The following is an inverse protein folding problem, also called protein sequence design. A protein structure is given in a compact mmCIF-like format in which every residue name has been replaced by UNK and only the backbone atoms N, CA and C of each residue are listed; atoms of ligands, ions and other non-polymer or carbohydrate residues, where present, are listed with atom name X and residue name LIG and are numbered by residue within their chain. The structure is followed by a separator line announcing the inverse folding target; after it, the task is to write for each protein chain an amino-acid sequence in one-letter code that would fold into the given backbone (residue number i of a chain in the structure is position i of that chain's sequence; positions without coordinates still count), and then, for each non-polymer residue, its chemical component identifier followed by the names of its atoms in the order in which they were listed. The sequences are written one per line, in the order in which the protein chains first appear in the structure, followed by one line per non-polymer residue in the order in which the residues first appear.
data_IF_663465569063
#
_entry.id   IF_663465569063
#
_cell.length_a   1.000
_cell.length_b   1.000
_cell.length_c   1.000
_cell.angle_alpha   90.00
_cell.angle_beta   90.00
_cell.angle_gamma   90.00
#
_symmetry.space_group_name_H-M   'P 1'
#
loop_
_entity.id
_entity.type
_entity.pdbx_description
1 polymer ?
#
# COMPACT_ATOMS: atom_id res chain seq x y z
N UNK A 1 58.67 20.94 11.27
CA UNK A 1 58.43 19.22 10.17
C UNK A 1 57.75 18.20 11.23
N UNK A 2 56.53 17.98 10.94
CA UNK A 2 56.06 16.85 11.77
C UNK A 2 55.74 16.19 10.08
N UNK A 3 56.33 14.55 10.50
CA UNK A 3 55.85 13.60 9.51
C UNK A 3 54.64 12.81 9.70
N UNK A 4 54.08 13.49 7.89
CA UNK A 4 52.64 11.88 7.69
C UNK A 4 52.95 10.92 7.67
N UNK A 5 52.22 10.29 8.86
CA UNK A 5 52.43 8.52 8.65
C UNK A 5 51.06 8.10 7.63
N UNK A 6 51.00 7.35 6.97
CA UNK A 6 50.26 6.82 5.93
C UNK A 6 49.98 5.44 6.53
N UNK A 7 48.57 5.36 6.66
CA UNK A 7 47.98 4.41 7.29
C UNK A 7 48.04 3.28 6.50
N UNK A 8 48.03 2.03 5.71
CA UNK A 8 47.74 1.83 4.61
C UNK A 8 46.53 0.36 5.12
N UNK A 9 45.54 0.24 4.81
CA UNK A 9 44.57 -0.98 4.85
C UNK A 9 44.96 -2.37 4.79
N UNK A 10 45.18 -2.76 5.70
CA UNK A 10 45.58 -4.62 5.57
C UNK A 10 44.42 -5.29 4.87
N UNK A 11 44.68 -5.74 4.15
CA UNK A 11 43.71 -6.95 3.05
C UNK A 11 43.95 -8.24 3.93
N UNK A 12 42.83 -8.69 4.77
CA UNK A 12 42.67 -9.73 4.92
C UNK A 12 42.17 -10.76 3.88
N UNK A 13 43.06 -12.04 3.60
CA UNK A 13 42.59 -12.88 2.66
C UNK A 13 40.99 -14.04 3.18
N UNK A 14 40.12 -14.02 2.47
CA UNK A 14 39.26 -15.05 2.56
C UNK A 14 39.89 -16.46 1.84
N UNK A 15 40.41 -17.16 2.64
CA UNK A 15 40.46 -18.50 2.47
C UNK A 15 39.14 -19.44 2.18
N UNK A 16 39.31 -20.33 1.07
CA UNK A 16 38.09 -20.95 0.64
C UNK A 16 38.14 -21.89 1.41
N UNK A 17 36.82 -21.74 2.25
CA UNK A 17 36.20 -23.51 2.61
C UNK A 17 35.94 -24.81 1.63
N UNK A 18 36.86 -25.48 1.49
CA UNK A 18 36.90 -26.80 1.15
C UNK A 18 36.00 -27.94 1.97
N UNK A 19 35.29 -28.43 0.61
CA UNK A 19 34.50 -29.56 1.03
C UNK A 19 34.25 -30.17 2.09
N UNK A 20 33.17 -30.90 2.58
CA UNK A 20 32.64 -31.95 3.95
C UNK A 20 32.39 -32.78 3.24
N UNK A 21 32.57 -34.66 3.17
CA UNK A 21 31.93 -35.53 2.66
C UNK A 21 30.78 -35.99 2.95
N UNK A 22 30.10 -36.08 1.70
CA UNK A 22 28.97 -36.97 1.49
C UNK A 22 29.45 -38.55 2.36
N UNK A 23 29.03 -38.62 3.53
CA UNK A 23 28.81 -40.30 4.04
C UNK A 23 28.13 -40.41 5.19
N UNK A 24 26.71 -40.06 5.29
CA UNK A 24 25.48 -40.63 6.19
C UNK A 24 24.28 -40.36 5.48
N UNK A 25 23.47 -40.67 4.30
CA UNK A 25 22.45 -40.67 4.50
C UNK A 25 21.77 -41.87 3.45
N UNK A 26 21.86 -43.29 4.01
CA UNK A 26 21.26 -44.25 3.79
C UNK A 26 20.97 -45.07 4.93
N UNK A 27 19.58 -44.93 5.60
CA UNK A 27 18.89 -45.57 6.30
C UNK A 27 17.22 -44.75 6.53
N UNK A 28 16.66 -44.64 5.20
CA UNK A 28 14.73 -44.85 5.54
C UNK A 28 14.55 -44.95 4.47
N UNK A 29 14.09 -46.46 4.09
CA UNK A 29 13.64 -46.86 2.90
C UNK A 29 12.24 -46.93 3.23
N UNK A 30 11.60 -46.69 4.40
CA UNK A 30 9.96 -46.88 4.46
C UNK A 30 9.08 -45.46 4.51
N UNK A 31 9.52 -44.64 4.35
CA UNK A 31 9.14 -43.40 4.61
C UNK A 31 8.57 -42.56 3.08
N UNK A 32 8.80 -43.25 1.82
CA UNK A 32 8.54 -42.89 0.39
C UNK A 32 7.67 -43.50 -0.43
N UNK A 33 6.64 -44.59 0.83
CA UNK A 33 6.07 -45.53 -0.01
C UNK A 33 4.30 -44.55 0.16
N UNK A 34 4.19 -44.05 1.00
CA UNK A 34 3.41 -43.10 1.87
C UNK A 34 2.56 -41.98 1.36
N UNK A 35 3.22 -41.30 0.63
CA UNK A 35 3.17 -39.86 -0.49
C UNK A 35 2.70 -40.09 -1.46
N UNK A 36 3.53 -40.87 -2.37
CA UNK A 36 3.31 -41.50 -3.64
C UNK A 36 1.59 -41.86 -3.63
N UNK A 37 1.05 -42.51 -2.59
CA UNK A 37 -0.28 -43.01 -2.77
C UNK A 37 -1.59 -42.01 -2.88
N UNK A 38 -1.23 -40.82 -1.82
CA UNK A 38 -1.81 -39.98 -1.74
C UNK A 38 -2.04 -38.21 -2.86
N UNK A 39 -0.80 -38.47 -3.54
CA UNK A 39 -0.87 -37.64 -4.98
C UNK A 39 -1.61 -38.17 -6.16
N UNK A 40 -1.76 -39.55 -6.45
CA UNK A 40 -2.83 -40.08 -7.13
C UNK A 40 -4.36 -39.91 -6.95
N UNK A 41 -4.73 -40.51 -6.22
CA UNK A 41 -6.07 -39.78 -5.64
C UNK A 41 -6.98 -38.31 -5.78
N UNK A 42 -5.84 -37.18 -6.17
CA UNK A 42 -6.10 -35.72 -6.38
C UNK A 42 -6.23 -35.52 -7.62
N UNK A 43 -5.47 -36.46 -8.88
CA UNK A 43 -5.42 -36.11 -10.24
C UNK A 43 -6.93 -36.86 -10.97
N UNK A 44 -7.58 -37.82 -10.26
CA UNK A 44 -8.63 -38.44 -10.71
C UNK A 44 -10.19 -37.83 -10.74
N UNK A 45 -10.29 -36.21 -9.89
CA UNK A 45 -11.62 -35.47 -9.89
C UNK A 45 -11.43 -33.74 -10.41
N UNK A 46 -10.52 -33.74 -11.24
CA UNK A 46 -10.80 -32.74 -12.24
C UNK A 46 -10.83 -33.28 -13.79
N UNK A 47 -12.00 -34.11 -13.81
CA UNK A 47 -12.89 -33.61 -15.64
C UNK A 47 -13.85 -32.44 -15.61
N UNK A 48 -12.54 -30.94 -15.81
CA UNK A 48 -13.64 -29.94 -15.83
C UNK A 48 -14.75 -29.95 -16.97
N UNK A 49 -15.91 -29.96 -17.00
CA UNK A 49 -17.13 -29.90 -17.50
C UNK A 49 -16.79 -28.33 -18.05
N UNK A 50 -16.40 -28.25 -19.15
CA UNK A 50 -16.32 -26.85 -19.95
C UNK A 50 -17.88 -26.13 -19.63
N UNK A 51 -17.15 -24.98 -19.22
CA UNK A 51 -18.28 -24.03 -19.19
C UNK A 51 -19.31 -23.54 -20.27
N UNK A 52 -20.57 -23.66 -20.21
CA UNK A 52 -21.25 -23.48 -21.18
C UNK A 52 -20.72 -22.61 -22.00
N UNK A 53 -21.30 -22.53 -23.25
CA UNK A 53 -20.47 -21.22 -24.39
C UNK A 53 -21.78 -20.31 -24.23
N UNK A 54 -22.09 -19.48 -23.22
CA UNK A 54 -22.48 -18.55 -23.33
C UNK A 54 -22.81 -17.79 -24.43
N UNK A 55 -23.72 -17.72 -25.42
CA UNK A 55 -22.97 -16.60 -26.82
C UNK A 55 -23.04 -15.26 -26.36
N UNK A 56 -21.89 -14.74 -25.99
CA UNK A 56 -21.94 -13.41 -25.83
C UNK A 56 -22.30 -12.64 -27.55
N UNK A 57 -23.76 -12.56 -27.34
CA UNK A 57 -24.60 -11.41 -28.23
C UNK A 57 -23.68 -10.09 -28.16
N UNK A 58 -22.93 -9.87 -28.85
CA UNK A 58 -21.76 -8.22 -28.86
C UNK A 58 -23.38 -7.54 -29.47
N UNK A 59 -24.63 -6.83 -28.69
CA UNK A 59 -24.86 -5.64 -28.49
C UNK A 59 -24.39 -4.63 -29.81
N UNK A 60 -24.77 -4.41 -30.90
CA UNK A 60 -24.20 -3.64 -31.81
C UNK A 60 -23.87 -2.55 -30.55
N UNK A 61 -22.83 -2.02 -31.40
CA UNK A 61 -21.84 -0.73 -30.96
C UNK A 61 -22.93 0.33 -30.55
N UNK A 62 -23.18 0.54 -29.17
CA UNK A 62 -24.10 1.85 -29.18
C UNK A 62 -23.84 2.90 -29.77
N UNK A 63 -24.26 3.22 -30.90
CA UNK A 63 -24.13 4.55 -31.75
C UNK A 63 -24.20 5.68 -30.57
N UNK A 64 -22.94 5.97 -29.90
CA UNK A 64 -23.19 7.04 -29.45
C UNK A 64 -23.26 8.28 -30.15
N UNK A 65 -24.56 8.47 -30.61
CA UNK A 65 -25.06 9.82 -31.29
C UNK A 65 -23.73 11.02 -30.89
N UNK A 66 -23.05 11.03 -32.02
CA UNK A 66 -22.11 12.42 -31.80
C UNK A 66 -22.78 13.55 -32.33
N UNK A 67 -23.91 13.85 -31.46
CA UNK A 67 -24.04 15.26 -31.47
C UNK A 67 -22.98 15.64 -31.59
N UNK A 68 -22.85 16.92 -33.08
CA UNK A 68 -22.77 18.14 -33.73
C UNK A 68 -22.60 18.78 -32.47
N UNK A 69 -21.09 18.80 -32.28
CA UNK A 69 -20.15 20.04 -31.48
C UNK A 69 -20.78 21.54 -31.56
N UNK A 70 -21.90 21.83 -30.98
CA UNK A 70 -22.61 22.72 -31.05
C UNK A 70 -21.55 23.62 -30.44
N UNK A 71 -21.68 24.99 -30.74
CA UNK A 71 -21.03 25.94 -29.20
C UNK A 71 -22.21 25.91 -28.24
N UNK A 72 -22.55 24.66 -27.80
CA UNK A 72 -23.40 24.42 -26.64
C UNK A 72 -22.46 24.78 -25.19
N UNK A 73 -23.17 26.11 -24.26
CA UNK A 73 -22.23 26.71 -23.34
C UNK A 73 -22.09 25.12 -22.76
N UNK A 74 -20.63 25.60 -22.37
CA UNK A 74 -19.39 24.59 -21.65
C UNK A 74 -20.46 24.40 -20.68
N UNK A 75 -20.64 22.67 -20.13
CA UNK A 75 -21.30 21.98 -19.23
C UNK A 75 -20.51 22.23 -17.82
N UNK A 76 -20.81 23.46 -17.27
CA UNK A 76 -20.13 23.74 -16.01
C UNK A 76 -19.77 22.59 -15.19
N UNK A 77 -18.27 22.29 -15.12
CA UNK A 77 -18.42 21.37 -14.35
C UNK A 77 -18.74 21.28 -12.72
N UNK A 78 -19.68 20.66 -11.96
CA UNK A 78 -20.10 20.79 -10.84
C UNK A 78 -18.92 19.74 -9.43
N UNK A 79 -17.82 21.21 -9.40
CA UNK A 79 -16.88 19.88 -8.58
C UNK A 79 -17.69 20.37 -7.06
N UNK A 80 -16.81 18.98 -6.29
CA UNK A 80 -17.54 18.76 -5.03
C UNK A 80 -16.70 19.59 -3.82
N UNK A 81 -15.80 20.06 -4.45
CA UNK A 81 -14.49 20.48 -3.40
C UNK A 81 -14.62 22.44 -3.70
N UNK A 82 -14.32 22.61 -2.74
CA UNK A 82 -14.47 24.59 -3.31
C UNK A 82 -13.04 24.51 -4.03
N UNK A 83 -13.13 25.36 -5.30
CA UNK A 83 -11.67 25.54 -5.87
C UNK A 83 -12.56 26.30 -7.11
N UNK A 84 -11.43 27.26 -7.80
CA UNK A 84 -11.92 27.69 -8.94
C UNK A 84 -12.00 26.67 -10.07
N UNK A 85 -12.29 27.10 -11.35
CA UNK A 85 -12.58 26.60 -12.65
C UNK A 85 -11.12 26.72 -13.18
N UNK A 86 -10.80 25.49 -13.49
CA UNK A 86 -9.64 25.56 -14.61
C UNK A 86 -9.58 26.28 -15.61
N UNK A 87 -8.51 27.46 -15.90
CA UNK A 87 -8.71 28.73 -16.69
C UNK A 87 -8.22 28.31 -18.43
N UNK A 88 -8.03 26.70 -18.47
CA UNK A 88 -7.39 26.69 -19.76
C UNK A 88 -8.66 24.99 -19.58
N UNK A 89 -9.75 25.06 -20.81
CA UNK A 89 -10.16 24.09 -21.02
C UNK A 89 -9.79 23.69 -22.88
N UNK A 90 -9.55 22.13 -22.76
CA UNK A 90 -9.38 21.85 -23.90
C UNK A 90 -10.19 21.09 -24.64
N UNK A 91 -11.30 20.97 -25.40
CA UNK A 91 -12.33 19.86 -26.01
C UNK A 91 -11.54 18.64 -26.27
N UNK A 92 -10.74 18.83 -26.66
CA UNK A 92 -9.93 17.44 -27.43
C UNK A 92 -9.40 17.03 -26.09
N UNK A 93 -9.43 17.37 -25.22
CA UNK A 93 -8.65 16.58 -23.73
C UNK A 93 -7.34 16.76 -23.92
N UNK A 94 -6.66 16.76 -22.52
CA UNK A 94 -5.07 16.87 -22.74
C UNK A 94 -4.74 15.43 -22.37
N UNK A 95 -3.57 14.71 -22.49
CA UNK A 95 -3.41 13.61 -21.84
C UNK A 95 -2.81 14.04 -20.56
N UNK A 96 -3.01 13.48 -19.20
CA UNK A 96 -2.11 13.76 -17.95
C UNK A 96 -1.55 12.38 -17.35
N UNK A 97 -0.80 12.63 -16.80
CA UNK A 97 0.80 11.65 -16.35
C UNK A 97 0.68 11.89 -14.97
N UNK A 98 0.10 10.62 -14.26
CA UNK A 98 0.24 10.75 -12.82
C UNK A 98 1.01 9.21 -12.46
N UNK A 99 0.65 9.07 -10.93
CA UNK A 99 1.06 7.97 -9.94
C UNK A 99 -0.25 7.97 -8.69
N UNK A 100 -1.17 6.96 -8.68
CA UNK A 100 -1.92 6.76 -7.89
C UNK A 100 -1.69 5.57 -6.85
N UNK A 101 -0.27 5.38 -7.18
CA UNK A 101 0.46 4.46 -6.21
C UNK A 101 2.03 4.34 -5.64
N UNK A 102 1.97 5.08 -4.44
CA UNK A 102 3.11 5.69 -3.87
C UNK A 102 3.13 5.49 -2.04
N UNK A 103 4.06 5.25 -1.89
CA UNK A 103 4.14 5.13 -0.75
C UNK A 103 5.09 6.00 0.23
N UNK A 104 4.76 6.26 1.17
CA UNK A 104 5.66 7.07 1.90
C UNK A 104 6.12 6.41 3.35
N UNK A 105 7.29 7.29 4.11
CA UNK A 105 7.28 6.28 5.27
C UNK A 105 6.35 5.70 6.18
N UNK A 106 4.81 6.39 6.12
CA UNK A 106 3.68 5.61 7.01
C UNK A 106 3.65 4.14 6.33
N UNK A 107 3.76 4.20 5.35
CA UNK A 107 3.24 2.85 4.90
C UNK A 107 4.52 1.16 5.55
N UNK A 108 3.95 0.24 6.05
CA UNK A 108 4.82 -0.20 6.80
C UNK A 108 5.97 -0.71 5.89
N UNK A 109 5.14 -1.23 4.73
CA UNK A 109 6.47 -1.82 4.24
C UNK A 109 7.61 -0.94 3.74
N UNK A 110 7.55 0.01 3.65
CA UNK A 110 7.88 1.39 2.63
C UNK A 110 9.17 2.10 4.20
N UNK A 111 7.83 1.91 5.38
CA UNK A 111 9.15 2.02 6.74
C UNK A 111 10.06 1.20 7.33
N UNK A 112 9.73 0.06 7.25
CA UNK A 112 10.70 -1.16 7.73
C UNK A 112 12.52 -0.89 6.57
N UNK A 113 11.59 -0.29 5.26
CA UNK A 113 13.14 -0.44 4.41
C UNK A 113 13.99 0.98 4.20
N UNK A 114 13.79 1.66 5.41
CA UNK A 114 14.33 3.26 5.69
C UNK A 114 13.79 4.28 4.67
N UNK A 115 12.76 3.96 4.55
CA UNK A 115 11.93 5.35 3.76
C UNK A 115 11.99 6.11 4.62
N UNK A 116 12.43 7.42 4.56
CA UNK A 116 11.77 8.47 5.49
C UNK A 116 11.51 9.44 4.62
N UNK A 117 10.90 9.33 3.77
CA UNK A 117 10.29 10.32 3.24
C UNK A 117 8.35 10.53 3.73
N UNK A 118 8.31 12.00 3.77
CA UNK A 118 7.06 12.12 4.25
C UNK A 118 6.16 11.92 3.26
N UNK A 119 4.42 12.08 3.93
CA UNK A 119 2.99 11.71 2.77
C UNK A 119 3.50 13.66 1.62
N UNK A 120 3.85 14.44 2.49
CA UNK A 120 3.84 15.74 2.31
C UNK A 120 5.10 16.12 1.00
N UNK A 121 6.61 15.30 1.45
CA UNK A 121 7.50 15.50 0.47
C UNK A 121 7.76 14.38 -0.39
N UNK A 122 6.47 13.32 -0.87
CA UNK A 122 5.91 12.46 -1.50
C UNK A 122 5.72 13.10 -2.76
N UNK A 123 4.42 14.33 -2.50
CA UNK A 123 3.75 15.09 -3.08
C UNK A 123 4.89 16.22 -3.85
N UNK A 124 5.54 16.76 -3.33
CA UNK A 124 6.76 17.64 -3.68
C UNK A 124 7.71 17.11 -4.58
N UNK A 125 8.07 15.81 -4.37
CA UNK A 125 8.64 14.90 -5.50
C UNK A 125 7.67 14.88 -6.57
N UNK A 126 6.75 14.22 -6.74
CA UNK A 126 6.01 14.45 -7.56
C UNK A 126 6.07 15.73 -8.52
N UNK A 127 5.95 16.31 -7.61
CA UNK A 127 5.89 18.13 -8.54
C UNK A 127 7.34 18.58 -8.86
N UNK A 128 8.10 17.84 -8.85
CA UNK A 128 9.94 17.76 -9.54
C UNK A 128 10.33 18.50 -8.48
N UNK A 129 10.58 18.63 -7.22
CA UNK A 129 11.49 18.57 -6.36
C UNK A 129 12.14 17.57 -5.75
N UNK A 130 13.81 17.81 -5.58
CA UNK A 130 14.26 16.93 -5.10
C UNK A 130 14.32 16.06 -3.84
N UNK A 131 13.88 14.63 -3.96
CA UNK A 131 14.26 14.05 -2.68
C UNK A 131 15.30 12.99 -2.28
N UNK A 132 15.77 13.10 -0.81
CA UNK A 132 16.78 12.09 -0.40
C UNK A 132 16.49 10.91 -0.32
N UNK A 133 17.39 10.16 -0.49
CA UNK A 133 16.82 8.51 -1.13
C UNK A 133 18.14 7.46 -0.06
N UNK A 134 17.73 6.68 1.14
CA UNK A 134 18.40 5.93 1.65
C UNK A 134 19.85 5.38 0.80
N UNK A 135 21.05 4.73 1.31
CA UNK A 135 21.21 5.11 2.69
C UNK A 135 20.89 6.35 3.47
N UNK A 136 21.19 6.33 4.68
CA UNK A 136 21.35 7.77 5.12
C UNK A 136 22.87 8.32 6.02
N UNK A 137 22.70 9.05 6.26
CA UNK A 137 24.12 9.82 6.82
C UNK A 137 24.18 9.76 8.05
N UNK A 138 23.03 10.61 8.58
CA UNK A 138 22.42 11.14 9.57
C UNK A 138 20.52 10.92 9.43
N UNK A 139 20.01 11.40 10.69
CA UNK A 139 18.88 11.39 10.64
C UNK A 139 18.08 12.29 9.37
N UNK A 140 18.90 13.77 8.94
CA UNK A 140 18.62 14.33 7.84
C UNK A 140 19.17 14.43 6.32
N UNK A 141 19.75 13.21 6.51
CA UNK A 141 21.00 13.79 5.58
C UNK A 141 21.35 12.20 4.35
N UNK A 142 20.91 12.21 3.32
CA UNK A 142 20.75 11.20 2.81
C UNK A 142 22.45 11.06 1.82
N UNK A 143 22.11 10.26 1.36
CA UNK A 143 23.98 9.38 0.78
C UNK A 143 23.22 9.83 -0.76
N UNK A 144 22.14 9.35 -1.21
CA UNK A 144 21.63 9.96 -2.49
C UNK A 144 20.80 10.68 -2.59
N UNK A 145 20.28 11.09 -3.74
CA UNK A 145 19.12 11.89 -4.22
C UNK A 145 18.49 11.72 -5.49
N UNK A 146 17.42 11.96 -5.68
CA UNK A 146 16.44 11.60 -7.16
C UNK A 146 15.62 13.15 -7.27
N UNK A 147 15.59 13.31 -8.55
CA UNK A 147 14.72 14.62 -8.73
C UNK A 147 13.58 13.52 -10.25
N UNK A 148 12.43 13.65 -10.94
CA UNK A 148 12.08 13.21 -11.51
C UNK A 148 12.19 14.45 -13.12
N UNK A 149 12.53 13.91 -13.30
CA UNK A 149 12.90 15.11 -15.25
C UNK A 149 11.77 16.00 -15.34
N UNK A 150 10.08 15.09 -15.54
CA UNK A 150 9.51 15.76 -15.60
C UNK A 150 8.59 15.51 -14.72
N UNK A 151 7.79 17.17 -14.10
CA UNK A 151 6.60 16.77 -12.74
C UNK A 151 5.40 16.18 -13.27
N UNK A 152 4.61 15.64 -11.98
CA UNK A 152 3.01 14.76 -12.50
C UNK A 152 2.77 15.79 -12.48
N UNK A 153 1.17 15.57 -13.45
CA UNK A 153 -0.13 16.26 -13.63
C UNK A 153 -1.01 15.77 -12.16
N UNK A 154 -1.09 15.01 -11.52
CA UNK A 154 -1.63 14.43 -10.68
C UNK A 154 -0.33 13.31 -9.65
N UNK A 155 -0.74 13.03 -8.58
CA UNK A 155 -0.52 11.73 -7.76
C UNK A 155 -1.45 11.89 -6.69
N UNK A 156 -1.65 10.38 -5.96
CA UNK A 156 -1.90 9.90 -4.61
C UNK A 156 -1.07 9.10 -3.68
N UNK A 157 -0.61 9.58 -2.87
CA UNK A 157 0.14 8.53 -1.42
C UNK A 157 -0.79 7.93 -1.08
N UNK A 158 -0.53 6.20 -1.51
CA UNK A 158 -1.07 4.96 -0.78
C UNK A 158 -1.05 4.11 0.03
N UNK A 159 -0.20 4.88 0.78
CA UNK A 159 -0.01 4.09 2.26
C UNK A 159 -0.71 2.89 2.39
N UNK A 160 -0.40 1.77 3.15
CA UNK A 160 -0.69 0.70 3.37
C UNK A 160 -1.39 0.81 4.61
N UNK A 161 -2.63 0.81 4.89
CA UNK A 161 -3.54 1.80 5.84
C UNK A 161 -3.88 0.53 7.55
N UNK A 162 -3.10 -1.06 7.10
CA UNK A 162 -3.64 -1.90 8.33
C UNK A 162 -3.23 -1.52 9.75
N UNK A 163 -1.84 -0.38 9.28
CA UNK A 163 -0.68 -1.03 10.53
C UNK A 163 -0.71 0.48 10.76
N UNK A 164 -0.92 1.58 10.55
CA UNK A 164 -0.67 3.07 10.97
C UNK A 164 -1.11 3.25 12.37
N UNK A 165 -1.84 2.65 13.51
CA UNK A 165 -1.93 2.99 14.50
C UNK A 165 -0.78 1.88 15.34
N UNK A 166 -0.47 0.70 14.89
CA UNK A 166 0.56 -0.23 15.52
C UNK A 166 1.56 0.58 15.41
N UNK A 167 2.19 1.00 14.12
CA UNK A 167 3.66 1.37 14.09
C UNK A 167 3.53 2.99 15.08
N UNK A 168 2.90 4.08 14.68
CA UNK A 168 2.39 4.72 15.86
C UNK A 168 2.97 4.39 17.35
N UNK A 169 2.06 3.76 17.62
CA UNK A 169 2.13 3.21 18.77
C UNK A 169 3.37 2.85 19.57
N UNK A 170 4.15 1.72 18.48
CA UNK A 170 5.06 1.08 18.86
C UNK A 170 6.69 2.18 18.35
N UNK A 171 6.64 3.39 17.58
CA UNK A 171 8.19 4.15 17.06
C UNK A 171 7.24 5.04 18.02
N UNK A 172 6.29 5.91 18.88
CA UNK A 172 6.33 6.94 19.32
C UNK A 172 6.07 6.99 20.76
N UNK A 173 6.90 7.06 21.09
CA UNK A 173 7.04 7.49 23.13
C UNK A 173 5.97 8.47 23.65
N UNK A 174 5.39 7.94 24.69
CA UNK A 174 4.26 9.20 24.94
C UNK A 174 2.86 8.59 24.71
N UNK A 175 2.63 8.50 23.45
CA UNK A 175 1.36 8.34 22.86
C UNK A 175 0.37 6.96 23.56
N UNK A 176 1.24 6.19 23.76
CA UNK A 176 0.82 4.95 24.86
C UNK A 176 1.92 4.48 25.47
N UNK A 177 1.84 4.61 26.41
CA UNK A 177 3.08 3.74 26.89
C UNK A 177 3.00 2.71 27.64
N UNK A 178 2.19 1.98 27.56
CA UNK A 178 1.88 0.57 27.65
C UNK A 178 2.20 -0.56 26.75
N UNK A 179 1.50 0.09 25.20
CA UNK A 179 1.88 -0.43 24.30
C UNK A 179 3.10 0.01 23.67
N UNK A 180 3.99 0.80 24.07
CA UNK A 180 5.47 1.42 23.29
C UNK A 180 5.80 0.86 24.31
N UNK A 181 6.24 0.10 25.84
CA UNK A 181 6.77 -0.76 26.22
C UNK A 181 6.40 -1.92 26.12
N UNK A 182 5.54 -2.74 25.56
CA UNK A 182 5.11 -3.86 24.98
C UNK A 182 6.70 -4.64 24.67
N UNK A 183 6.14 -6.08 24.96
CA UNK A 183 6.80 -6.59 24.21
C UNK A 183 7.65 -6.73 22.39
N UNK A 184 6.16 -7.15 21.85
CA UNK A 184 5.83 -6.74 20.70
C UNK A 184 6.75 -5.34 19.75
N UNK A 185 6.04 -4.43 20.23
CA UNK A 185 6.91 -2.86 20.20
C UNK A 185 8.01 -2.69 20.04
N UNK A 186 8.65 -3.58 21.16
CA UNK A 186 10.47 -3.41 21.47
C UNK A 186 11.04 -4.05 20.81
N UNK A 187 10.17 -5.32 20.30
CA UNK A 187 10.50 -6.33 19.47
C UNK A 187 10.91 -5.51 17.62
N UNK A 188 9.58 -5.27 17.53
CA UNK A 188 9.42 -4.22 15.90
C UNK A 188 10.37 -3.26 15.69
N UNK A 189 11.01 -2.19 17.42
CA UNK A 189 11.58 -1.39 16.90
C UNK A 189 13.66 -2.00 16.79
N UNK A 190 13.50 -3.12 17.40
CA UNK A 190 14.92 -3.68 17.44
C UNK A 190 15.32 -4.46 16.01
N UNK A 191 14.49 -4.90 15.42
CA UNK A 191 13.70 -5.58 13.84
C UNK A 191 12.74 -5.41 13.03
N UNK A 192 12.56 -4.18 12.61
CA UNK A 192 11.29 -4.23 11.86
C UNK A 192 11.43 -5.30 10.55
N UNK A 193 11.88 -5.24 10.17
CA UNK A 193 11.97 -6.09 8.46
C UNK A 193 11.64 -7.56 9.22
N UNK A 194 12.23 -8.04 10.33
CA UNK A 194 12.17 -9.56 11.29
C UNK A 194 10.66 -9.74 11.58
N UNK A 195 10.09 -8.27 12.40
CA UNK A 195 9.28 -8.09 13.09
C UNK A 195 7.87 -8.15 12.02
N UNK A 196 7.78 -7.45 10.71
CA UNK A 196 7.17 -7.42 9.16
C UNK A 196 6.73 -8.84 9.21
N UNK A 197 7.57 -9.47 9.12
CA UNK A 197 7.04 -11.26 9.02
C UNK A 197 6.26 -11.64 10.13
N UNK A 198 6.65 -11.45 11.52
CA UNK A 198 5.81 -11.94 12.34
C UNK A 198 4.28 -11.66 12.30
N UNK A 199 4.28 -10.16 11.59
CA UNK A 199 3.38 -9.71 12.27
C UNK A 199 2.12 -10.19 10.84
N UNK A 200 2.52 -10.49 10.21
CA UNK A 200 2.23 -10.98 8.74
C UNK A 200 1.96 -12.53 8.70
N UNK A 201 2.84 -13.53 9.80
CA UNK A 201 2.41 -14.36 9.84
C UNK A 201 1.28 -14.60 11.00
N UNK A 202 0.84 -13.82 11.96
CA UNK A 202 0.63 -13.78 13.06
C UNK A 202 -1.36 -12.84 12.42
N UNK A 203 -1.12 -13.26 10.82
CA UNK A 203 -2.97 -12.37 10.69
C UNK A 203 -3.35 -13.47 9.70
N UNK A 204 -2.26 -14.53 9.05
CA UNK A 204 -2.51 -15.68 8.74
C UNK A 204 -3.11 -16.12 9.42
N UNK A 205 -2.26 -16.54 10.29
CA UNK A 205 -2.30 -17.51 11.55
C UNK A 205 -4.23 -17.39 12.02
N UNK A 206 -4.71 -15.97 12.36
CA UNK A 206 -5.60 -15.82 12.72
C UNK A 206 -6.95 -16.01 11.26
N UNK A 207 -6.53 -15.93 10.40
CA UNK A 207 -7.28 -15.92 9.31
C UNK A 207 -7.65 -17.51 9.32
N UNK A 208 -6.98 -18.56 9.83
CA UNK A 208 -7.17 -19.88 9.95
C UNK A 208 -7.67 -20.26 10.91
N UNK A 209 -7.08 -19.66 12.24
CA UNK A 209 -7.88 -19.81 13.38
C UNK A 209 -9.31 -19.32 14.03
N UNK A 210 -9.26 -18.31 13.65
CA UNK A 210 -10.82 -16.99 13.84
C UNK A 210 -11.77 -17.17 12.68
N UNK A 211 -12.23 -18.12 11.97
CA UNK A 211 -12.86 -17.80 10.60
C UNK A 211 -12.65 -17.16 10.14
N UNK A 212 -11.70 -16.28 9.74
CA UNK A 212 -11.44 -15.17 9.12
C UNK A 212 -11.10 -13.87 9.78
N UNK A 213 -11.61 -14.05 10.62
CA UNK A 213 -11.41 -12.75 11.76
C UNK A 213 -9.93 -12.16 11.80
N UNK A 214 -9.19 -11.26 11.58
CA UNK A 214 -8.27 -10.73 11.99
C UNK A 214 -8.45 -9.94 13.09
N UNK A 215 -7.28 -10.62 14.19
CA UNK A 215 -7.52 -9.56 15.67
C UNK A 215 -6.29 -8.61 15.79
N UNK A 216 -6.50 -7.19 16.14
CA UNK A 216 -5.02 -6.59 16.27
C UNK A 216 -4.58 -7.24 17.34
N UNK A 217 -3.19 -6.71 17.39
CA UNK A 217 -2.64 -7.03 18.78
C UNK A 217 -2.72 -6.19 19.91
N UNK A 218 -2.66 -7.41 21.01
CA UNK A 218 -3.04 -7.17 22.48
C UNK A 218 -2.80 -5.89 22.94
N UNK A 219 -1.70 -5.37 22.54
CA UNK A 219 -1.63 -4.07 23.41
C UNK A 219 -2.19 -2.78 22.29
N UNK A 220 -2.87 -3.39 21.02
CA UNK A 220 -4.10 -2.14 20.42
C UNK A 220 -5.20 -2.15 21.80
N UNK A 221 -4.97 -2.86 22.43
CA UNK A 221 -6.40 -3.02 24.16
C UNK A 221 -7.85 -3.46 22.89
N UNK A 222 -8.67 -3.22 23.72
CA UNK A 222 -10.08 -3.99 23.38
C UNK A 222 -10.29 -3.69 22.33
N UNK A 223 -10.79 -4.95 21.32
CA UNK A 223 -11.64 -4.65 19.86
C UNK A 223 -10.32 -3.52 19.16
N UNK A 224 -9.24 -3.46 19.55
CA UNK A 224 -8.23 -3.01 18.63
C UNK A 224 -8.09 -1.24 19.02
N UNK A 225 -8.76 -1.13 19.92
CA UNK A 225 -9.47 0.77 19.81
C UNK A 225 -8.53 1.57 19.93
N UNK A 226 -7.07 1.25 20.58
CA UNK A 226 -5.70 2.19 21.04
C UNK A 226 -5.31 2.47 19.44
N UNK A 227 -4.77 1.15 18.33
CA UNK A 227 -4.12 1.35 17.45
C UNK A 227 -5.44 1.97 16.50
N UNK A 228 -6.79 1.82 16.31
CA UNK A 228 -7.28 2.82 15.57
C UNK A 228 -7.57 4.22 15.91
N UNK A 229 -7.37 4.49 17.14
CA UNK A 229 -7.46 5.80 17.71
C UNK A 229 -6.12 6.80 17.47
N UNK A 230 -4.93 5.97 17.34
CA UNK A 230 -4.02 6.07 17.30
C UNK A 230 -3.43 6.40 15.59
N UNK A 231 -4.48 5.38 14.83
CA UNK A 231 -4.35 5.39 12.85
C UNK A 231 -5.10 6.67 12.80
N UNK A 232 -5.73 7.83 13.59
CA UNK A 232 -6.54 8.55 12.88
C UNK A 232 -5.57 10.04 12.46
N UNK A 233 -4.46 9.81 13.46
CA UNK A 233 -3.45 10.89 13.56
C UNK A 233 -2.63 10.76 11.81
N UNK A 234 -2.62 9.50 11.12
CA UNK A 234 -1.68 8.97 10.45
C UNK A 234 -2.84 9.35 8.80
N UNK A 235 -3.70 9.49 9.03
CA UNK A 235 -4.63 9.69 8.28
C UNK A 235 -5.35 10.63 7.91
N UNK A 236 -5.24 11.54 8.83
CA UNK A 236 -5.23 12.86 9.26
C UNK A 236 -3.73 13.92 8.46
N UNK A 237 -2.50 13.35 8.95
CA UNK A 237 -1.55 13.55 8.08
C UNK A 237 -1.60 13.76 6.59
N UNK A 238 -2.60 12.25 6.22
CA UNK A 238 -2.43 12.08 4.83
C UNK A 238 -2.91 12.70 4.12
N UNK A 239 -4.46 13.01 4.29
CA UNK A 239 -5.42 14.07 4.21
C UNK A 239 -5.11 15.46 3.98
N UNK A 240 -4.00 16.25 4.99
CA UNK A 240 -3.44 17.42 5.09
C UNK A 240 -2.47 17.53 3.93
N UNK A 241 -1.84 16.55 3.99
CA UNK A 241 -0.84 16.31 2.50
C UNK A 241 -0.94 16.52 1.58
N UNK A 242 -2.05 15.66 1.22
CA UNK A 242 -3.15 16.18 -0.60
C UNK A 242 -3.66 17.06 -0.27
N UNK A 243 -4.38 17.90 0.43
CA UNK A 243 -4.63 19.27 0.49
C UNK A 243 -4.08 20.37 -0.05
N UNK A 244 -2.90 20.19 1.02
CA UNK A 244 -1.75 21.20 1.05
C UNK A 244 -1.05 21.24 -0.33
N UNK A 245 -1.16 19.97 -1.14
CA UNK A 245 -0.67 19.63 -2.53
C UNK A 245 -1.13 19.96 -3.43
N UNK A 246 -2.73 19.93 -3.22
CA UNK A 246 -3.71 20.23 -4.48
C UNK A 246 -3.36 21.66 -5.12
N UNK A 247 -3.38 22.11 -6.00
CA UNK A 247 -3.89 23.48 -6.61
C UNK A 247 -5.05 23.33 -6.94
N UNK A 248 -5.96 24.47 -6.17
CA UNK A 248 -7.17 24.61 -6.42
C UNK A 248 -7.17 26.01 -7.36
N UNK A 249 -6.70 26.40 -7.25
CA UNK A 249 -6.29 27.56 -8.19
C UNK A 249 -6.84 27.22 -9.68
N UNK A 250 -7.17 28.86 -10.45
CA UNK A 250 -7.45 28.34 -11.93
C UNK A 250 -6.69 27.99 -12.73
N UNK A 251 -4.90 27.68 -12.31
CA UNK A 251 -3.87 27.57 -12.83
C UNK A 251 -4.04 25.89 -13.55
N UNK A 252 -4.62 25.36 -11.98
CA UNK A 252 -4.69 23.67 -12.29
C UNK A 252 -3.32 22.67 -12.50
N UNK A 253 -2.41 23.23 -11.61
CA UNK A 253 -0.92 22.51 -12.31
C UNK A 253 -0.86 21.20 -11.92
N UNK A 254 -1.32 20.98 -10.81
CA UNK A 254 -1.61 19.64 -10.16
C UNK A 254 -2.31 19.25 -9.25
N UNK A 255 -3.05 18.13 -9.26
CA UNK A 255 -4.11 17.23 -8.88
C UNK A 255 -3.51 16.25 -7.55
N UNK A 256 -3.66 16.36 -6.35
CA UNK A 256 -3.51 15.38 -5.35
C UNK A 256 -4.79 14.94 -5.14
N UNK A 257 -4.65 13.65 -5.06
CA UNK A 257 -5.96 13.16 -4.39
C UNK A 257 -5.80 12.28 -3.37
N UNK A 258 -6.71 12.40 -2.12
CA UNK A 258 -6.67 11.64 -1.18
C UNK A 258 -6.62 10.48 -1.39
N UNK A 259 -5.83 9.43 -0.42
CA UNK A 259 -6.08 7.86 -0.36
C UNK A 259 -5.22 7.12 0.18
N UNK A 260 -5.36 5.97 -0.08
CA UNK A 260 -4.70 4.83 0.74
C UNK A 260 -4.87 2.82 -0.04
N UNK A 261 -3.81 2.22 0.79
CA UNK A 261 -4.02 1.35 0.01
C UNK A 261 -4.41 -0.15 1.02
N UNK A 262 -5.90 -0.86 0.49
CA UNK A 262 -6.61 -1.45 0.82
C UNK A 262 -5.05 -2.80 1.00
N UNK A 263 -4.91 -3.36 1.84
CA UNK A 263 -4.07 -4.76 1.86
C UNK A 263 -4.70 -6.16 1.93
N UNK A 264 -5.71 -6.46 1.11
CA UNK A 264 -6.36 -7.62 1.05
C UNK A 264 -4.73 -8.76 0.89
N UNK A 265 -4.87 -9.68 1.82
CA UNK A 265 -4.35 -11.37 1.68
C UNK A 265 -4.21 -11.94 2.14
N UNK A 266 -5.66 -12.46 1.45
CA UNK A 266 -6.33 -13.67 2.04
C UNK A 266 -4.98 -15.10 1.38
N UNK A 267 -5.11 -16.06 2.62
CA UNK A 267 -3.71 -16.59 2.19
C UNK A 267 -2.56 -16.53 1.66
N UNK A 268 -2.12 -15.45 2.29
CA UNK A 268 -1.06 -14.66 1.49
C UNK A 268 -1.05 -14.54 0.33
N UNK A 269 -2.27 -14.20 -0.59
CA UNK A 269 -1.97 -13.62 -1.64
C UNK A 269 -2.07 -12.11 -1.77
N UNK A 270 -1.34 -11.10 -2.70
CA UNK A 270 -2.29 -9.92 -2.95
C UNK A 270 -3.42 -9.54 -3.46
N UNK A 271 -4.24 -9.20 -2.86
CA UNK A 271 -5.25 -8.57 -3.54
C UNK A 271 -5.56 -7.19 -3.00
N UNK A 272 -4.26 -6.70 -2.80
CA UNK A 272 -4.35 -4.97 -3.02
C UNK A 272 -5.19 -4.25 -3.74
N UNK A 273 -5.59 -2.98 -3.39
CA UNK A 273 -5.93 -2.12 -3.91
C UNK A 273 -5.85 -0.67 -3.97
N UNK A 274 -6.27 0.13 -4.27
CA UNK A 274 -5.83 1.52 -4.46
C UNK A 274 -6.93 2.33 -4.12
N UNK A 275 -7.62 2.96 -2.84
CA UNK A 275 -8.71 3.24 -2.34
C UNK A 275 -8.41 5.04 -2.33
N UNK A 276 -9.17 5.47 -3.57
CA UNK A 276 -8.89 6.88 -3.90
C UNK A 276 -10.33 7.70 -3.95
N UNK A 277 -9.75 8.80 -3.13
CA UNK A 277 -11.46 9.92 -3.27
C UNK A 277 -11.21 10.94 -3.95
N UNK A 278 -12.24 11.64 -4.51
CA UNK A 278 -12.17 12.55 -5.35
C UNK A 278 -11.73 13.82 -4.68
N UNK A 279 -12.15 14.23 -3.18
CA UNK A 279 -12.20 14.95 -2.36
C UNK A 279 -11.53 15.00 -0.80
N UNK A 280 -11.48 15.52 0.14
CA UNK A 280 -11.09 15.68 1.16
C UNK A 280 -12.57 14.89 2.05
N UNK A 281 -13.78 14.84 1.64
CA UNK A 281 -14.44 14.62 2.70
C UNK A 281 -14.77 13.01 2.66
N UNK A 282 -13.95 12.55 3.27
CA UNK A 282 -13.39 11.10 3.75
C UNK A 282 -13.64 10.29 4.90
N UNK A 283 -13.95 9.34 5.00
CA UNK A 283 -14.20 8.60 6.43
C UNK A 283 -13.51 8.89 7.41
N UNK A 284 -13.34 9.28 8.62
CA UNK A 284 -12.99 9.72 9.42
C UNK A 284 -11.66 8.18 9.85
N UNK A 285 -11.42 7.34 9.48
CA UNK A 285 -10.40 6.30 9.38
C UNK A 285 -10.66 5.41 7.76
N UNK A 286 -9.50 4.86 7.71
CA UNK A 286 -9.38 3.86 6.29
C UNK A 286 -9.88 2.82 6.62
N UNK A 287 -10.69 2.00 5.81
CA UNK A 287 -11.52 0.91 5.79
C UNK A 287 -10.01 -0.09 5.54
N UNK A 288 -9.80 -0.76 6.18
CA UNK A 288 -8.53 -1.68 6.19
C UNK A 288 -9.11 -3.06 5.96
N UNK A 289 -8.11 -3.59 5.69
CA UNK A 289 -8.47 -5.46 5.61
C UNK A 289 -8.60 -5.86 6.44
N UNK A 290 -8.33 -5.53 7.68
CA UNK A 290 -8.38 -6.38 9.02
C UNK A 290 -9.97 -5.84 9.53
N UNK A 291 -10.70 -4.47 9.18
CA UNK A 291 -11.78 -4.60 9.68
C UNK A 291 -13.10 -5.44 8.39
N UNK A 292 -12.50 -5.09 7.60
CA UNK A 292 -12.82 -5.25 5.84
C UNK A 292 -12.66 -6.50 5.55
N UNK A 293 -12.04 -7.94 5.92
CA UNK A 293 -11.62 -8.75 5.48
C UNK A 293 -11.75 -9.41 3.74
N UNK A 294 -13.30 -8.82 3.04
CA UNK A 294 -13.47 -9.15 2.41
C UNK A 294 -13.47 -7.89 1.38
N UNK A 295 -13.21 -8.46 -0.38
CA UNK A 295 -13.72 -7.17 -0.72
C UNK A 295 -15.09 -6.20 -1.04
N UNK A 296 -15.69 -7.40 -0.95
CA UNK A 296 -17.67 -6.86 -0.80
C UNK A 296 -17.65 -6.27 0.60
N UNK A 297 -17.08 -6.42 1.63
CA UNK A 297 -16.94 -5.79 2.56
C UNK A 297 -16.27 -4.42 2.76
N UNK A 298 -15.37 -3.97 1.90
CA UNK A 298 -14.64 -2.82 1.29
C UNK A 298 -15.92 -1.82 0.83
N UNK A 299 -16.19 -2.73 0.02
CA UNK A 299 -17.17 -1.91 -1.19
C UNK A 299 -18.47 -1.29 -0.52
N UNK A 300 -19.55 -2.31 0.28
CA UNK A 300 -20.02 -2.25 1.37
C UNK A 300 -19.99 -0.77 2.19
N UNK A 301 -18.68 -0.90 2.78
CA UNK A 301 -18.20 -0.21 3.50
C UNK A 301 -17.94 1.64 3.01
N UNK A 302 -17.80 1.68 1.80
CA UNK A 302 -17.53 2.76 1.10
C UNK A 302 -18.87 3.07 0.80
N UNK A 303 -19.75 2.39 0.06
CA UNK A 303 -20.95 2.60 -0.15
C UNK A 303 -21.82 3.27 1.12
N UNK A 304 -21.71 2.97 2.36
CA UNK A 304 -21.99 3.54 3.54
C UNK A 304 -21.30 4.65 3.94
N UNK A 305 -20.34 4.87 4.31
CA UNK A 305 -19.50 5.81 4.54
C UNK A 305 -19.35 6.78 3.26
N UNK A 306 -19.16 6.98 2.33
CA UNK A 306 -18.89 7.70 1.02
C UNK A 306 -19.50 8.01 0.25
N UNK A 307 -20.21 7.16 -0.47
CA UNK A 307 -21.51 6.97 -1.81
C UNK A 307 -22.71 7.72 -1.52
N UNK A 308 -23.24 6.91 -0.48
CA UNK A 308 -24.35 7.34 -0.22
C UNK A 308 -24.73 8.77 0.55
N UNK A 309 -25.46 9.77 -0.33
CA UNK A 309 -25.93 10.72 0.55
C UNK A 309 -24.72 11.52 1.27
N UNK A 310 -23.65 12.01 0.93
CA UNK A 310 -22.34 12.37 1.25
C UNK A 310 -21.58 12.84 0.03
N UNK A 311 -20.58 13.55 0.35
CA UNK A 311 -20.12 14.77 -0.71
C UNK A 311 -19.07 13.86 -0.81
N UNK A 312 -18.94 13.12 -0.16
CA UNK A 312 -17.73 11.98 -0.91
C UNK A 312 -17.89 10.84 -1.76
N UNK A 313 -17.03 10.63 -2.64
CA UNK A 313 -16.85 9.93 -4.00
C UNK A 313 -15.95 9.12 -3.65
N UNK A 314 -16.02 7.75 -4.00
CA UNK A 314 -14.41 7.03 -3.60
C UNK A 314 -14.84 5.95 -5.19
N UNK A 315 -13.33 5.58 -5.66
CA UNK A 315 -13.09 4.60 -6.78
C UNK A 315 -12.05 3.47 -5.91
N UNK A 316 -11.90 2.13 -6.12
CA UNK A 316 -11.47 1.21 -6.03
C UNK A 316 -10.84 0.89 -7.12
N UNK A 317 -9.08 1.08 -7.53
CA UNK A 317 -8.03 0.53 -8.44
C UNK A 317 -7.10 -0.76 -7.89
N UNK A 318 -7.71 -1.91 -8.50
CA UNK A 318 -6.84 -3.24 -8.06
C UNK A 318 -5.64 -3.10 -8.83
N UNK A 319 -4.29 -2.78 -8.29
CA UNK A 319 -3.45 -3.07 -8.78
C UNK A 319 -2.88 -4.56 -9.44
N UNK A 320 -1.97 -4.33 -10.54
CA UNK A 320 -1.10 -5.93 -10.48
C UNK A 320 -0.96 -6.96 -9.37
N UNK A 321 -1.31 -8.19 -9.36
CA UNK A 321 -0.54 -9.23 -8.60
C UNK A 321 0.93 -9.20 -8.34
N UNK A 322 1.30 -9.47 -7.24
CA UNK A 322 2.91 -9.51 -7.38
C UNK A 322 3.22 -11.04 -6.50
N UNK A 323 1.89 -11.38 -5.90
CA UNK A 323 2.11 -12.76 -4.79
C UNK A 323 0.31 -13.05 -5.65
N UNK A 324 -0.64 -12.89 -6.13
CA UNK A 324 -1.81 -13.44 -6.04
C UNK A 324 -1.46 -15.11 -6.69
N UNK A 325 -2.73 -16.41 -5.88
CA UNK A 325 -2.30 -17.20 -6.17
C UNK A 325 -3.61 -17.20 -7.39
N UNK A 326 -3.65 -18.24 -7.79
CA UNK A 326 -5.12 -18.49 -8.77
C UNK A 326 -6.03 -19.14 -7.73
N UNK A 327 -7.13 -18.05 -7.60
CA UNK A 327 -8.54 -18.13 -6.60
C UNK A 327 -9.65 -18.00 -7.76
#
# INVERSE_FOLDING_TARGET
MKKHQRLQPSLRNYESATSLPLKHLLRSRHLTLGLASLCLVVIAGCQGESAPDIPVTLKDPVVVDSGVYGTGKQKRLDYSEERDPCGIYNPLRDPFFGDTHVHSERSLDAGIQDTRTSPAQSYEFAKGKTLGLQPWIDDDTALRSATISRPLDFAMVSDHAEFFGETVLCQTPGVDDEAYNSEKCSNFRADPRGDFVNWNLKYLGDIFQNDGVIKRFDFCGENGKKCLDASESVWEEMISAAENAYDKTDECEFTAFVGYEYTGAPLSFNLHRNVVFRNADVPGQPLGYMEYSKPENLWKGLDKYCNENTNCESLTIPHNSNMSGDM
#
